data_IF_904703304211
#
_entry.id   IF_904703304211
#
_cell.length_a   1.000
_cell.length_b   1.000
_cell.length_c   1.000
_cell.angle_alpha   90.00
_cell.angle_beta   90.00
_cell.angle_gamma   90.00
#
_symmetry.space_group_name_H-M   'P 1'
#
loop_
_entity.id
_entity.type
_entity.pdbx_description
1 polymer ?
#
# COMPACT_ATOMS: atom_id res chain seq x y z
N UNK A 1 11.80 16.26 -23.06
CA UNK A 1 12.19 16.41 -21.78
C UNK A 1 11.29 15.48 -21.15
N UNK A 2 11.39 14.54 -20.53
CA UNK A 2 10.76 13.70 -19.69
C UNK A 2 10.58 14.11 -17.97
N UNK A 3 10.14 15.47 -17.92
CA UNK A 3 9.54 15.66 -16.50
C UNK A 3 9.42 14.77 -15.67
N UNK A 4 10.22 14.09 -14.68
CA UNK A 4 9.24 13.35 -13.81
C UNK A 4 8.10 14.45 -12.82
N UNK A 5 7.09 13.59 -12.88
CA UNK A 5 6.14 14.08 -11.90
C UNK A 5 7.01 14.47 -10.32
N UNK A 6 6.35 15.81 -10.46
CA UNK A 6 7.47 16.85 -9.11
C UNK A 6 5.64 16.32 -8.11
N UNK A 7 6.08 15.55 -7.00
CA UNK A 7 4.32 15.57 -6.04
C UNK A 7 4.90 16.73 -5.29
N UNK A 8 3.00 17.60 -5.71
CA UNK A 8 2.69 19.13 -5.26
C UNK A 8 2.89 18.87 -3.67
N UNK A 9 2.49 17.30 -3.10
CA UNK A 9 2.57 17.15 -1.48
C UNK A 9 3.80 16.61 -1.61
N UNK A 10 4.55 17.48 -0.03
CA UNK A 10 5.58 16.95 1.07
C UNK A 10 5.51 15.88 1.07
N UNK A 11 6.39 14.90 1.28
CA UNK A 11 6.58 13.68 1.45
C UNK A 11 6.52 12.98 3.18
N UNK A 12 5.13 12.28 3.37
CA UNK A 12 4.91 12.05 4.90
C UNK A 12 6.05 10.86 5.05
N UNK A 13 6.59 11.36 6.32
CA UNK A 13 7.53 10.48 6.45
C UNK A 13 7.08 10.10 7.98
N UNK A 14 6.45 8.95 8.10
CA UNK A 14 6.02 8.02 9.75
C UNK A 14 7.46 7.78 10.35
N UNK A 15 7.27 7.66 11.52
CA UNK A 15 8.12 7.68 12.68
C UNK A 15 7.80 6.07 13.33
N UNK A 16 8.70 5.55 13.55
CA UNK A 16 8.31 3.82 13.78
C UNK A 16 7.68 3.50 12.85
N UNK A 17 8.37 3.45 11.10
CA UNK A 17 7.82 2.52 10.32
C UNK A 17 9.32 1.90 9.68
N UNK A 18 9.46 0.72 9.60
CA UNK A 18 10.65 0.46 8.67
C UNK A 18 10.99 1.11 7.60
N UNK A 19 12.45 2.02 7.31
CA UNK A 19 13.02 3.05 6.39
C UNK A 19 12.69 2.47 5.09
N UNK A 20 12.92 1.71 4.77
CA UNK A 20 12.63 0.65 3.35
C UNK A 20 11.25 0.87 3.03
N UNK A 21 9.68 0.92 3.93
CA UNK A 21 8.46 1.14 3.75
C UNK A 21 8.31 2.49 3.81
N UNK A 22 8.78 3.35 4.28
CA UNK A 22 8.86 4.78 3.71
C UNK A 22 9.52 5.21 2.66
N UNK A 23 10.81 4.60 2.26
CA UNK A 23 10.98 4.82 0.70
C UNK A 23 9.83 4.27 -0.05
N UNK A 24 9.65 3.10 0.02
CA UNK A 24 8.55 2.77 -0.79
C UNK A 24 7.65 3.82 -1.05
N UNK A 25 7.07 3.88 0.67
CA UNK A 25 5.74 4.69 0.09
C UNK A 25 6.17 6.03 -0.45
N UNK A 26 7.20 6.74 0.01
CA UNK A 26 7.59 8.20 -1.14
C UNK A 26 7.87 7.84 -2.84
N UNK A 27 8.48 6.85 -3.17
CA UNK A 27 8.56 6.12 -4.59
C UNK A 27 7.08 5.84 -5.31
N UNK A 28 6.18 5.14 -4.77
CA UNK A 28 4.89 4.91 -4.85
C UNK A 28 4.02 6.83 -5.41
N UNK A 29 4.15 7.27 -4.08
CA UNK A 29 3.66 8.99 -4.69
C UNK A 29 3.95 9.61 -5.55
N UNK A 30 5.38 9.37 -5.89
CA UNK A 30 6.02 9.98 -6.59
C UNK A 30 5.78 9.14 -8.27
N UNK A 31 5.07 8.12 -8.67
CA UNK A 31 4.57 6.95 -9.24
C UNK A 31 6.28 6.43 -10.02
N UNK A 32 7.52 6.49 -9.27
CA UNK A 32 8.49 5.71 -9.63
C UNK A 32 8.95 4.26 -9.16
N UNK A 33 7.87 3.44 -9.10
CA UNK A 33 7.82 1.88 -8.87
C UNK A 33 7.90 1.36 -10.25
N UNK A 34 7.95 0.25 -10.43
CA UNK A 34 7.89 -0.76 -12.05
C UNK A 34 6.62 -1.25 -11.99
N UNK A 35 6.05 -0.63 -11.71
CA UNK A 35 4.41 -0.17 -12.60
C UNK A 35 4.28 -0.85 -13.91
N UNK A 36 3.41 -2.09 -14.18
CA UNK A 36 3.48 -1.95 -15.95
C UNK A 36 3.33 -0.91 -16.46
N UNK A 37 2.50 0.53 -15.87
CA UNK A 37 2.52 1.41 -17.01
C UNK A 37 3.80 2.64 -16.78
N UNK A 38 4.58 1.97 -15.72
CA UNK A 38 5.57 2.87 -15.84
C UNK A 38 6.92 1.98 -16.18
N UNK A 39 7.08 1.40 -16.56
CA UNK A 39 7.79 0.01 -17.79
C UNK A 39 7.15 0.63 -19.24
N UNK A 40 6.28 0.12 -19.64
CA UNK A 40 5.78 0.65 -20.85
C UNK A 40 6.53 2.16 -20.99
N UNK A 41 6.12 2.88 -20.21
CA UNK A 41 6.74 4.27 -20.54
C UNK A 41 8.35 4.04 -20.48
N UNK A 42 8.67 3.95 -20.00
CA UNK A 42 10.32 3.31 -19.85
C UNK A 42 10.79 2.51 -21.48
N UNK A 43 9.88 2.26 -22.22
CA UNK A 43 10.10 1.35 -23.72
C UNK A 43 10.32 -0.22 -23.07
N UNK A 44 10.03 -0.30 -21.94
CA UNK A 44 9.99 -2.03 -21.96
C UNK A 44 8.89 -2.78 -22.01
N UNK A 45 9.20 -3.69 -23.11
CA UNK A 45 8.50 -4.41 -24.06
C UNK A 45 7.84 -5.41 -22.63
N UNK A 46 6.52 -5.99 -22.95
CA UNK A 46 5.75 -6.64 -21.63
C UNK A 46 4.82 -7.13 -22.41
N UNK A 47 4.39 -8.59 -22.44
CA UNK A 47 3.76 -9.78 -22.54
C UNK A 47 2.21 -9.04 -22.19
N UNK A 48 2.07 -8.23 -21.29
CA UNK A 48 0.92 -7.72 -20.87
C UNK A 48 0.93 -6.15 -20.10
N UNK A 49 0.29 -5.63 -20.13
CA UNK A 49 -0.18 -3.80 -19.21
C UNK A 49 -1.35 -4.42 -18.16
N UNK A 50 -1.85 -5.38 -18.10
CA UNK A 50 -2.96 -5.81 -17.21
C UNK A 50 -2.31 -5.96 -15.86
N UNK A 51 -2.87 -5.62 -14.80
CA UNK A 51 -2.51 -5.82 -13.11
C UNK A 51 -2.19 -7.32 -13.22
N UNK A 52 -1.16 -7.74 -12.68
CA UNK A 52 -0.67 -8.83 -12.52
C UNK A 52 -1.73 -9.51 -11.56
N UNK A 53 -2.19 -8.87 -10.24
CA UNK A 53 -2.70 -9.61 -9.37
C UNK A 53 -4.72 -10.06 -9.87
N UNK A 54 -4.96 -9.15 -10.95
CA UNK A 54 -6.47 -9.65 -11.42
C UNK A 54 -6.58 -9.89 -12.58
N UNK A 55 -5.73 -9.41 -13.47
CA UNK A 55 -5.61 -9.49 -14.41
C UNK A 55 -6.72 -8.82 -15.67
N UNK A 56 -7.13 -7.31 -15.27
CA UNK A 56 -8.13 -7.24 -16.26
C UNK A 56 -8.44 -5.71 -16.39
N UNK A 57 -7.38 -4.90 -15.32
CA UNK A 57 -7.31 -3.74 -15.99
C UNK A 57 -5.70 -3.05 -16.47
N UNK A 58 -5.31 -2.36 -16.96
CA UNK A 58 -3.85 -1.78 -16.99
C UNK A 58 -3.56 -1.35 -15.78
N UNK A 59 -2.40 -1.92 -15.44
CA UNK A 59 -1.74 -1.58 -13.85
C UNK A 59 -1.05 -0.11 -14.03
N UNK A 60 -1.30 0.56 -12.99
CA UNK A 60 -1.17 1.69 -12.60
C UNK A 60 -0.69 1.24 -11.03
N UNK A 61 -0.10 2.22 -10.39
CA UNK A 61 0.29 2.60 -8.94
C UNK A 61 -0.75 2.50 -7.77
N UNK A 62 -1.56 3.28 -8.68
CA UNK A 62 -3.26 3.74 -7.76
C UNK A 62 -3.93 2.69 -7.83
N UNK A 63 -3.75 1.80 -8.98
CA UNK A 63 -4.94 0.91 -9.28
C UNK A 63 -3.91 -0.12 -8.15
N UNK A 64 -2.48 -0.77 -8.33
CA UNK A 64 -2.02 -1.78 -7.16
C UNK A 64 -2.79 -2.20 -6.24
N UNK A 65 -2.55 -0.32 -5.38
CA UNK A 65 -2.70 -0.22 -4.12
C UNK A 65 -3.80 0.81 -3.76
N UNK A 66 -4.78 0.65 -4.85
CA UNK A 66 -6.04 1.08 -3.85
C UNK A 66 -7.37 0.53 -5.21
N UNK A 67 -7.36 0.36 -6.09
CA UNK A 67 -8.51 -0.17 -7.02
C UNK A 67 -8.54 -1.26 -7.13
N UNK A 68 -7.47 -2.11 -7.55
CA UNK A 68 -7.04 -3.34 -7.66
C UNK A 68 -8.68 -4.01 -6.60
N UNK A 69 -8.92 -5.23 -6.57
CA UNK A 69 -10.08 -5.58 -6.13
C UNK A 69 -9.47 -6.54 -5.11
N UNK A 70 -8.31 -6.83 -4.95
CA UNK A 70 -7.54 -7.73 -3.74
C UNK A 70 -7.50 -6.53 -2.81
N UNK A 71 -6.47 -4.80 -3.57
CA UNK A 71 -6.52 -4.42 -2.55
C UNK A 71 -7.40 -3.94 -1.74
N UNK A 72 -8.84 -3.40 -2.44
CA UNK A 72 -10.33 -3.27 -1.69
C UNK A 72 -10.25 -4.63 -0.80
N UNK A 73 -10.59 -5.67 -0.73
CA UNK A 73 -10.16 -6.62 0.19
C UNK A 73 -9.65 -6.57 1.13
N UNK A 74 -8.17 -6.24 0.81
CA UNK A 74 -7.37 -5.85 1.90
C UNK A 74 -7.94 -4.62 2.91
N UNK A 75 -7.94 -3.36 2.52
CA UNK A 75 -8.76 -2.38 3.08
C UNK A 75 -10.08 -2.83 3.88
N UNK A 76 -10.75 -3.42 3.23
CA UNK A 76 -12.19 -3.86 3.76
C UNK A 76 -12.10 -4.57 4.74
N UNK A 77 -11.27 -5.80 5.07
CA UNK A 77 -10.57 -6.24 6.33
C UNK A 77 -9.81 -5.52 7.52
N UNK A 78 -8.88 -4.20 6.98
CA UNK A 78 -7.88 -3.15 7.98
C UNK A 78 -9.67 -2.36 8.14
N UNK A 79 -10.30 -1.99 7.48
CA UNK A 79 -11.41 -0.95 8.29
C UNK A 79 -12.00 -1.58 9.76
N UNK A 80 -12.74 -3.08 8.96
CA UNK A 80 -13.28 -3.73 10.10
C UNK A 80 -12.33 -4.18 10.89
N UNK A 81 -11.23 -4.51 10.66
CA UNK A 81 -10.05 -4.87 12.35
C UNK A 81 -10.32 -3.34 13.35
N UNK A 82 -10.55 -2.49 12.84
CA UNK A 82 -10.06 -1.29 13.27
C UNK A 82 -11.40 -0.14 13.51
N UNK A 83 -13.15 -1.03 13.01
CA UNK A 83 -14.04 -0.60 13.29
C UNK A 83 -14.28 0.73 12.74
N UNK A 84 -13.80 0.92 11.29
CA UNK A 84 -13.98 1.88 10.33
C UNK A 84 -15.20 1.70 9.16
N UNK A 85 -15.48 2.29 8.89
CA UNK A 85 -16.55 2.71 7.70
C UNK A 85 -15.55 2.31 6.84
N UNK A 86 -16.26 1.30 5.71
CA UNK A 86 -15.52 1.19 4.52
C UNK A 86 -15.59 2.49 3.10
N UNK A 87 -14.77 3.21 2.82
CA UNK A 87 -14.93 3.98 1.89
C UNK A 87 -13.98 3.57 0.46
N UNK A 88 -14.42 3.89 -0.62
CA UNK A 88 -13.87 3.08 -1.87
C UNK A 88 -12.87 4.35 -2.30
N UNK A 89 -11.72 4.31 -1.59
CA UNK A 89 -10.27 5.20 -1.61
C UNK A 89 -9.80 4.50 -3.16
N UNK A 90 -9.36 5.74 -4.02
CA UNK A 90 -9.13 5.37 -5.20
C UNK A 90 -7.48 6.03 -5.49
N UNK A 91 -6.80 6.64 -4.35
CA UNK A 91 -6.07 7.39 -4.75
C UNK A 91 -5.12 7.30 -3.08
N UNK A 92 -3.83 7.69 -3.45
CA UNK A 92 -3.14 8.41 -1.97
C UNK A 92 -3.66 10.19 -1.61
N UNK A 93 -4.51 10.53 -2.78
CA UNK A 93 -5.13 12.16 -2.28
C UNK A 93 -6.33 11.63 -1.56
N UNK A 94 -7.00 10.29 -2.12
CA UNK A 94 -8.89 9.98 -1.62
C UNK A 94 -8.39 9.35 0.16
N UNK A 95 -7.03 8.92 0.15
CA UNK A 95 -6.99 8.09 1.30
C UNK A 95 -6.16 9.38 2.40
N UNK A 96 -5.87 10.30 1.95
CA UNK A 96 -5.24 11.47 2.83
C UNK A 96 -6.40 12.03 3.46
N UNK A 97 -7.29 12.59 2.54
CA UNK A 97 -8.72 13.27 2.77
C UNK A 97 -9.50 12.25 3.57
N UNK A 98 -9.22 11.14 3.61
CA UNK A 98 -10.77 10.40 4.57
C UNK A 98 -9.70 10.34 5.93
N UNK A 99 -8.55 9.69 5.19
CA UNK A 99 -7.88 10.19 6.72
C UNK A 99 -7.85 11.16 7.52
N UNK A 100 -7.58 12.01 7.26
CA UNK A 100 -7.87 13.75 7.60
C UNK A 100 -9.17 13.55 8.64
N UNK A 101 -10.23 13.64 8.32
CA UNK A 101 -11.68 13.05 8.94
C UNK A 101 -11.80 12.52 9.77
N UNK A 102 -11.32 11.35 9.82
CA UNK A 102 -11.49 10.34 10.64
C UNK A 102 -11.16 10.46 12.23
N UNK A 103 -12.23 10.47 13.12
CA UNK A 103 -12.38 10.89 14.70
C UNK A 103 -11.63 9.79 15.63
N UNK A 104 -10.47 9.21 15.38
CA UNK A 104 -9.63 8.62 16.63
C UNK A 104 -8.53 9.87 17.45
N UNK A 105 -8.44 9.05 18.68
CA UNK A 105 -7.55 9.41 19.45
C UNK A 105 -6.06 9.54 18.88
N UNK A 106 -5.63 10.68 19.13
CA UNK A 106 -4.14 10.96 17.97
C UNK A 106 -3.23 9.58 18.26
N UNK A 107 -2.72 9.21 19.03
CA UNK A 107 -1.82 7.96 19.44
C UNK A 107 -2.36 6.66 18.42
N UNK A 108 -3.91 6.43 18.41
CA UNK A 108 -4.36 5.68 17.54
C UNK A 108 -4.63 5.98 16.59
N UNK A 109 -4.56 6.52 16.40
CA UNK A 109 -4.41 7.67 14.78
C UNK A 109 -3.17 7.14 13.96
N UNK A 110 -2.24 7.47 14.81
CA UNK A 110 -0.67 7.01 14.03
C UNK A 110 -0.48 5.93 13.94
N UNK A 111 -1.03 4.71 15.19
CA UNK A 111 -0.61 3.37 14.62
C UNK A 111 -1.56 3.22 13.57
N UNK A 112 -2.78 3.54 12.96
CA UNK A 112 -3.15 3.20 12.32
C UNK A 112 -3.07 3.61 10.68
N UNK A 113 -2.24 4.55 10.77
CA UNK A 113 -1.40 5.28 9.30
C UNK A 113 -0.35 4.62 9.31
N UNK A 114 0.44 3.66 10.00
CA UNK A 114 1.59 3.05 10.18
C UNK A 114 1.05 1.41 9.29
N UNK A 115 -0.55 1.03 9.88
CA UNK A 115 -1.11 0.34 9.33
C UNK A 115 -1.06 0.54 8.15
N UNK A 116 -1.74 1.01 7.20
CA UNK A 116 -1.52 1.20 5.72
C UNK A 116 -0.67 1.37 5.16
N UNK A 117 0.78 1.86 5.86
CA UNK A 117 2.15 2.22 4.79
C UNK A 117 2.18 0.64 4.67
N UNK A 118 2.24 0.05 5.89
CA UNK A 118 2.56 -1.77 5.87
C UNK A 118 2.09 -2.51 4.69
N UNK A 119 0.44 -2.06 4.72
CA UNK A 119 -0.80 -2.55 4.02
C UNK A 119 0.07 -1.91 2.36
N UNK A 120 0.38 -0.92 1.77
CA UNK A 120 0.68 -0.83 0.73
C UNK A 120 2.06 -1.40 0.26
N UNK A 121 2.71 -1.64 1.14
CA UNK A 121 4.08 -2.22 1.06
C UNK A 121 4.06 -3.57 0.77
N UNK A 122 3.22 -4.83 1.52
CA UNK A 122 2.36 -5.77 1.36
C UNK A 122 1.71 -6.07 0.26
N UNK A 123 0.63 -5.23 -0.29
CA UNK A 123 0.51 -5.41 -1.69
C UNK A 123 1.15 -5.36 -3.08
N UNK A 124 2.08 -4.47 -2.40
CA UNK A 124 3.51 -4.13 -3.33
C UNK A 124 4.27 -5.58 -3.42
N UNK A 125 4.77 -5.57 -2.60
CA UNK A 125 5.25 -6.89 -2.42
C UNK A 125 4.51 -8.74 -3.00
N UNK A 126 3.58 -8.78 -2.76
CA UNK A 126 2.58 -9.76 -3.27
C UNK A 126 2.35 -9.53 -4.83
N UNK A 127 2.65 -8.21 -5.41
CA UNK A 127 2.70 -8.04 -6.35
C UNK A 127 3.95 -8.22 -7.06
N UNK A 128 4.92 -8.13 -6.57
CA UNK A 128 6.31 -9.17 -7.83
C UNK A 128 6.23 -10.08 -7.32
N UNK A 129 5.91 -10.69 -5.90
CA UNK A 129 5.80 -12.30 -5.94
C UNK A 129 5.23 -12.69 -7.32
N UNK A 130 3.73 -12.37 -7.54
CA UNK A 130 2.98 -13.15 -8.76
C UNK A 130 3.76 -12.65 -9.58
N UNK A 131 4.65 -12.10 -10.25
CA UNK A 131 5.73 -12.26 -11.34
C UNK A 131 6.78 -13.08 -11.21
N UNK A 132 7.30 -12.92 -10.34
CA UNK A 132 8.93 -13.52 -9.74
C UNK A 132 8.98 -14.67 -9.49
N UNK A 133 8.00 -15.22 -8.48
CA UNK A 133 7.74 -16.36 -7.80
C UNK A 133 7.27 -17.71 -8.73
N UNK A 134 8.33 -18.53 -8.55
CA UNK A 134 8.01 -19.81 -8.86
C UNK A 134 6.91 -21.01 -8.70
N UNK A 135 6.34 -20.26 -7.56
CA UNK A 135 5.10 -20.92 -6.50
C UNK A 135 4.37 -19.54 -5.95
N UNK A 136 3.73 -18.46 -6.72
CA UNK A 136 2.33 -17.66 -6.24
C UNK A 136 1.79 -17.86 -5.01
N UNK A 137 1.90 -16.86 -4.15
CA UNK A 137 1.41 -16.78 -2.74
C UNK A 137 -0.21 -17.20 -2.89
N UNK A 138 -1.01 -17.48 -2.18
CA UNK A 138 -2.00 -17.36 -2.16
C UNK A 138 -2.79 -16.19 -1.36
N UNK A 139 -3.69 -15.57 -2.77
CA UNK A 139 -4.81 -14.15 -1.97
C UNK A 139 -5.19 -14.36 -0.64
N UNK A 140 -5.32 -15.35 -0.18
CA UNK A 140 -5.85 -15.49 1.43
C UNK A 140 -5.00 -15.00 2.50
N UNK A 141 -3.43 -15.26 2.00
CA UNK A 141 -2.68 -15.22 3.01
C UNK A 141 -2.42 -13.71 3.39
N UNK A 142 -2.62 -12.44 2.14
CA UNK A 142 -2.11 -11.72 2.19
C UNK A 142 -2.35 -10.60 3.52
N UNK A 143 -3.98 -11.12 3.97
CA UNK A 143 -3.85 -10.37 5.28
C UNK A 143 -3.43 -10.90 6.61
N UNK A 144 -3.60 -12.09 6.62
CA UNK A 144 -2.74 -12.82 7.67
C UNK A 144 -1.48 -12.32 8.25
N UNK A 145 -0.59 -11.78 6.95
CA UNK A 145 0.73 -11.63 6.67
C UNK A 145 0.67 -10.17 7.14
N UNK A 146 -0.78 -8.89 6.40
CA UNK A 146 -0.26 -7.95 7.00
C UNK A 146 -0.78 -8.02 8.34
N UNK A 147 -1.65 -8.84 9.11
CA UNK A 147 -2.47 -8.89 10.46
C UNK A 147 -1.14 -9.03 11.61
N UNK A 148 -0.58 -10.40 11.09
CA UNK A 148 0.76 -10.41 12.00
C UNK A 148 2.30 -9.70 12.07
N UNK A 149 2.06 -9.37 10.83
CA UNK A 149 3.45 -8.50 10.94
C UNK A 149 3.22 -7.26 11.35
N UNK A 150 2.00 -6.52 11.46
CA UNK A 150 1.41 -5.23 11.72
C UNK A 150 1.70 -5.35 13.80
N UNK A 151 1.46 -6.49 14.05
CA UNK A 151 1.37 -6.92 15.52
C UNK A 151 2.57 -7.08 15.29
N UNK A 152 3.53 -8.06 15.20
CA UNK A 152 5.00 -8.51 15.41
C UNK A 152 5.42 -6.96 15.36
N UNK A 153 5.19 -5.84 14.50
CA UNK A 153 5.63 -4.60 14.42
C UNK A 153 5.70 -3.77 15.09
N UNK A 154 4.46 -3.36 15.94
CA UNK A 154 3.60 -2.65 17.17
C UNK A 154 4.31 -3.33 18.31
N UNK A 155 4.73 -4.56 18.33
CA UNK A 155 5.13 -5.62 19.81
C UNK A 155 6.53 -5.26 19.39
N UNK A 156 7.12 -5.14 18.79
CA UNK A 156 9.05 -5.23 18.62
C UNK A 156 9.29 -3.77 18.65
N UNK A 157 8.49 -2.36 18.16
CA UNK A 157 9.10 -1.34 17.77
C UNK A 157 8.17 -0.04 19.04
N UNK A 158 7.26 -0.90 19.48
CA UNK A 158 6.56 -0.02 20.55
C UNK A 158 7.41 -0.39 22.11
N UNK A 159 8.24 0.44 22.83
CA UNK A 159 8.82 0.08 23.98
C UNK A 159 7.79 0.33 24.94
N UNK A 160 5.92 0.48 24.46
CA UNK A 160 5.02 0.99 25.45
C UNK A 160 4.38 -0.48 25.56
N UNK A 161 4.68 -1.05 27.24
CA UNK A 161 3.29 -2.04 27.52
C UNK A 161 2.33 -1.21 26.77
N UNK A 162 1.17 -2.27 26.22
CA UNK A 162 0.17 -2.37 25.78
C UNK A 162 -0.26 -2.76 27.40
N UNK A 163 -0.60 -1.94 28.14
CA UNK A 163 -1.29 -2.05 29.61
C UNK A 163 -2.18 -0.62 29.55
#
# INVERSE_FOLDING_TARGET
DIFLPSAVDATRWVNYILIKINVFAWRARLDRLSSRSNLVRRRVVLDSSLCPLCGLVPEDIHYVLFRCDTAKLVFRRICRWWDLDWHDLLSFSDWNAWFSVIRLPSRIKLILERVFYVTWWHLWVYRNQSIFATTPSRRSVIFDDIVSRSFTWCASRCNSSFS
#
